data_IF_081157621438
#
_entry.id   IF_081157621438
#
_cell.length_a   1.000
_cell.length_b   1.000
_cell.length_c   1.000
_cell.angle_alpha   90.00
_cell.angle_beta   90.00
_cell.angle_gamma   90.00
#
_symmetry.space_group_name_H-M   'P 1'
#
loop_
_entity.id
_entity.type
_entity.pdbx_description
1 polymer ?
#
# COMPACT_ATOMS: atom_id res chain seq x y z
N UNK A 1 22.33 -1.04 -11.90
CA UNK A 1 21.97 -1.35 -10.65
C UNK A 1 22.72 -0.14 -9.44
N UNK A 2 23.89 0.26 -9.28
CA UNK A 2 24.34 1.14 -8.52
C UNK A 2 23.99 2.41 -8.06
N UNK A 3 23.82 2.71 -9.39
CA UNK A 3 22.65 4.32 -8.96
C UNK A 3 21.51 4.00 -8.47
N UNK A 4 20.81 2.70 -8.26
CA UNK A 4 19.90 2.57 -7.60
C UNK A 4 19.64 2.34 -6.09
N UNK A 5 21.08 1.40 -5.97
CA UNK A 5 21.30 1.25 -3.95
C UNK A 5 21.67 2.69 -3.71
N UNK A 6 22.80 3.70 -4.54
CA UNK A 6 23.38 4.92 -4.21
C UNK A 6 21.67 5.57 -3.55
N UNK A 7 20.57 5.82 -4.24
CA UNK A 7 19.59 6.52 -3.92
C UNK A 7 19.30 5.66 -2.56
N UNK A 8 18.82 4.49 -2.65
CA UNK A 8 18.32 3.90 -1.28
C UNK A 8 18.85 4.12 0.24
N UNK A 9 20.36 4.58 -0.38
CA UNK A 9 21.15 4.56 0.98
C UNK A 9 21.07 5.97 1.31
N UNK A 10 21.02 7.08 0.41
CA UNK A 10 20.98 8.26 0.65
C UNK A 10 19.15 8.55 1.24
N UNK A 11 18.35 8.25 0.89
CA UNK A 11 16.79 7.93 1.23
C UNK A 11 16.94 7.36 2.47
N UNK A 12 17.55 6.41 2.72
CA UNK A 12 17.65 5.84 4.54
C UNK A 12 18.00 7.16 5.28
N UNK A 13 18.78 7.67 5.39
CA UNK A 13 19.69 8.82 6.06
C UNK A 13 19.01 9.85 5.53
N UNK A 14 18.48 10.46 4.76
CA UNK A 14 17.72 11.88 4.41
C UNK A 14 16.46 11.90 5.55
N UNK A 15 16.14 10.33 5.31
CA UNK A 15 14.69 10.18 6.01
C UNK A 15 14.67 10.25 7.33
N UNK A 16 15.97 9.92 8.17
CA UNK A 16 16.20 9.68 9.61
C UNK A 16 16.07 8.64 10.36
N UNK A 17 15.74 7.58 8.96
CA UNK A 17 15.99 6.15 9.58
C UNK A 17 17.16 5.87 10.69
N UNK A 18 18.39 6.49 10.07
CA UNK A 18 19.66 5.98 11.13
C UNK A 18 20.76 7.12 10.47
N UNK A 19 21.16 7.46 11.35
CA UNK A 19 22.15 8.52 10.42
C UNK A 19 23.70 7.97 10.68
N UNK A 20 23.77 6.31 10.84
CA UNK A 20 24.79 6.16 10.54
C UNK A 20 25.08 5.26 9.19
N UNK A 21 25.73 5.67 8.26
CA UNK A 21 26.05 5.37 6.52
C UNK A 21 25.77 3.22 6.64
N UNK A 22 27.00 2.96 7.82
CA UNK A 22 26.96 1.61 7.29
C UNK A 22 25.56 0.43 7.59
N UNK A 23 24.80 0.87 8.67
CA UNK A 23 23.48 1.04 9.33
C UNK A 23 22.37 0.98 7.61
N UNK A 24 22.60 2.13 7.06
CA UNK A 24 22.15 2.82 5.76
C UNK A 24 21.83 1.43 4.67
N UNK A 25 23.16 1.62 4.42
CA UNK A 25 23.79 0.62 3.65
C UNK A 25 22.89 -0.82 4.09
N UNK A 26 23.30 -0.84 5.55
CA UNK A 26 22.59 -2.19 5.88
C UNK A 26 21.15 -2.67 5.39
N UNK A 27 20.16 -1.11 6.13
CA UNK A 27 18.65 -1.64 5.71
C UNK A 27 18.67 -1.39 4.00
N UNK A 28 19.06 -0.29 3.46
CA UNK A 28 19.07 -0.48 1.95
C UNK A 28 19.41 -2.00 1.31
N UNK A 29 20.59 -2.91 1.65
CA UNK A 29 20.58 -4.07 0.98
C UNK A 29 19.07 -5.38 1.23
N UNK A 30 18.98 -4.94 2.73
CA UNK A 30 17.80 -5.36 3.03
C UNK A 30 16.43 -4.98 2.27
N UNK A 31 16.31 -3.92 1.86
CA UNK A 31 15.26 -3.44 1.16
C UNK A 31 15.05 -4.15 -0.05
N UNK A 32 16.34 -4.04 -1.11
CA UNK A 32 16.53 -4.45 -2.10
C UNK A 32 16.52 -6.51 -2.12
N UNK A 33 16.61 -7.43 -1.09
CA UNK A 33 16.68 -8.41 -0.81
C UNK A 33 14.54 -9.13 -0.44
N UNK A 34 14.41 -8.18 0.10
CA UNK A 34 12.93 -8.08 0.96
C UNK A 34 12.36 -7.91 -0.82
N UNK A 35 12.35 -7.21 -1.66
CA UNK A 35 11.98 -6.82 -3.04
C UNK A 35 11.61 -7.94 -3.48
N UNK A 36 12.93 -8.42 -3.63
CA UNK A 36 13.08 -9.78 -4.70
C UNK A 36 12.00 -10.90 -3.76
N UNK A 37 12.19 -10.93 -2.45
CA UNK A 37 11.08 -12.02 -2.15
C UNK A 37 10.13 -11.63 -2.02
N UNK A 38 9.41 -10.72 -2.00
CA UNK A 38 7.77 -10.11 -2.21
C UNK A 38 7.74 -10.65 -3.58
N UNK A 39 8.35 -10.08 -4.38
CA UNK A 39 8.11 -10.64 -5.77
C UNK A 39 7.84 -11.96 -6.15
N UNK A 40 9.12 -12.99 -5.55
CA UNK A 40 9.01 -14.54 -5.41
C UNK A 40 7.52 -15.05 -4.92
N UNK A 41 7.21 -14.55 -3.86
CA UNK A 41 6.57 -14.76 -2.55
C UNK A 41 4.70 -14.21 -3.60
N UNK A 42 4.95 -13.54 -4.04
CA UNK A 42 3.61 -12.67 -4.90
C UNK A 42 3.08 -13.82 -6.18
N UNK A 43 4.24 -14.66 -6.77
CA UNK A 43 4.21 -15.53 -8.03
C UNK A 43 3.47 -17.02 -7.00
N UNK A 44 3.71 -17.08 -5.75
CA UNK A 44 3.82 -18.80 -5.51
C UNK A 44 2.16 -18.66 -4.50
N UNK A 45 1.87 -17.32 -3.94
CA UNK A 45 0.80 -16.79 -3.32
C UNK A 45 -0.17 -17.59 -3.23
N UNK A 46 -0.76 -17.19 -5.14
CA UNK A 46 -2.07 -18.33 -5.47
C UNK A 46 -1.98 -19.70 -5.13
N UNK A 47 -0.70 -20.41 -5.34
CA UNK A 47 -0.89 -21.73 -4.87
C UNK A 47 -0.63 -22.22 -3.80
N UNK A 48 -0.13 -21.04 -2.82
CA UNK A 48 0.27 -21.88 -1.20
C UNK A 48 -1.48 -21.26 -0.66
N UNK A 49 -2.20 -19.99 -0.33
CA UNK A 49 -3.02 -19.68 0.15
C UNK A 49 -3.80 -19.63 -0.46
N UNK A 50 -4.85 -20.42 -0.45
CA UNK A 50 -6.39 -20.92 -0.54
C UNK A 50 -7.80 -20.44 0.15
N UNK A 51 -9.00 -20.67 0.01
CA UNK A 51 -10.00 -19.99 0.37
C UNK A 51 -10.20 -20.53 2.26
N UNK A 52 -9.60 -21.69 2.19
CA UNK A 52 -9.62 -22.49 3.32
C UNK A 52 -8.56 -22.04 4.53
N UNK A 53 -7.24 -21.83 4.17
CA UNK A 53 -6.42 -21.45 4.89
C UNK A 53 -5.59 -19.83 4.66
N UNK A 54 -6.44 -18.97 4.01
CA UNK A 54 -5.77 -17.42 4.12
C UNK A 54 -5.80 -16.59 5.56
N UNK A 55 -6.40 -17.18 6.27
CA UNK A 55 -6.59 -16.47 7.80
C UNK A 55 -5.26 -16.89 8.46
N UNK A 56 -4.59 -17.91 8.19
CA UNK A 56 -3.72 -18.53 8.98
C UNK A 56 -2.08 -17.29 8.16
N UNK A 57 -2.65 -17.24 6.94
CA UNK A 57 -0.93 -16.50 6.47
C UNK A 57 -1.00 -14.86 7.19
N UNK A 58 -1.61 -14.15 7.62
CA UNK A 58 -2.17 -12.79 8.36
C UNK A 58 -2.09 -12.51 9.65
N UNK A 59 -1.40 -11.98 10.47
CA UNK A 59 -1.41 -11.45 11.55
C UNK A 59 -1.43 -10.28 12.08
N UNK A 60 -2.87 -10.08 12.70
CA UNK A 60 -3.75 -8.83 13.00
C UNK A 60 -3.41 -8.64 14.48
N UNK A 61 -2.69 -9.23 15.26
CA UNK A 61 -1.81 -9.44 16.73
C UNK A 61 -1.35 -7.36 16.96
N UNK A 62 -0.85 -6.93 16.32
CA UNK A 62 -0.59 -5.53 15.91
C UNK A 62 -1.56 -4.50 15.62
N UNK A 63 -2.80 -4.78 15.21
CA UNK A 63 -3.59 -4.04 14.19
C UNK A 63 -4.44 -3.29 15.46
N UNK A 64 -4.99 -2.21 15.06
CA UNK A 64 -6.47 -1.59 15.34
C UNK A 64 -7.46 -2.52 15.78
N UNK A 65 -8.17 -2.73 16.71
CA UNK A 65 -9.32 -3.85 16.66
C UNK A 65 -10.49 -3.40 15.76
N UNK A 66 -10.56 -2.07 15.56
CA UNK A 66 -11.60 -1.64 14.66
C UNK A 66 -11.27 -1.54 13.20
N UNK A 67 -10.03 -1.39 13.07
CA UNK A 67 -9.31 -1.50 11.97
C UNK A 67 -9.50 -3.29 11.30
N UNK A 68 -9.04 -4.07 12.07
CA UNK A 68 -9.47 -5.37 11.44
C UNK A 68 -11.00 -5.87 11.28
N UNK A 69 -11.52 -5.08 12.30
CA UNK A 69 -12.89 -5.37 11.77
C UNK A 69 -13.43 -4.50 10.96
N UNK A 70 -13.22 -3.22 10.42
CA UNK A 70 -13.40 -2.75 9.17
C UNK A 70 -13.09 -3.96 7.67
N UNK A 71 -11.97 -4.51 8.23
CA UNK A 71 -11.14 -5.42 6.67
C UNK A 71 -11.91 -7.04 7.07
N UNK A 72 -12.31 -7.34 7.71
CA UNK A 72 -12.76 -8.86 7.73
C UNK A 72 -14.19 -9.02 8.09
N UNK A 73 -14.97 -8.04 8.87
CA UNK A 73 -16.25 -8.45 10.09
C UNK A 73 -17.01 -7.30 9.29
N UNK A 74 -17.20 -6.08 8.42
CA UNK A 74 -17.90 -4.86 7.72
C UNK A 74 -17.74 -5.26 6.28
N UNK A 75 -17.93 -6.91 6.14
CA UNK A 75 -18.25 -7.16 4.89
C UNK A 75 -19.85 -5.68 3.39
N UNK A 76 -20.27 -5.35 4.41
CA UNK A 76 -21.49 -4.56 3.84
C UNK A 76 -20.96 -3.18 3.44
N UNK A 77 -20.05 -2.55 3.59
CA UNK A 77 -19.47 -1.42 3.63
C UNK A 77 -18.11 -0.90 2.62
N UNK A 78 -18.11 -0.19 1.88
CA UNK A 78 -16.77 -0.61 0.69
C UNK A 78 -15.84 0.75 1.85
N UNK A 79 -14.53 0.49 1.78
CA UNK A 79 -13.42 1.08 2.59
C UNK A 79 -12.42 1.47 1.44
N UNK A 80 -11.34 2.76 2.29
CA UNK A 80 -10.07 2.85 1.55
C UNK A 80 -9.37 2.42 2.32
N UNK A 81 -8.60 1.60 1.45
CA UNK A 81 -6.88 1.26 2.00
C UNK A 81 -5.88 2.04 1.40
N UNK A 82 -5.21 2.32 2.73
CA UNK A 82 -4.23 3.21 1.98
C UNK A 82 -3.07 2.56 2.63
N UNK A 83 -2.21 2.81 1.29
CA UNK A 83 -0.87 1.75 1.49
C UNK A 83 0.34 2.30 1.01
N UNK A 84 1.64 1.29 1.15
CA UNK A 84 2.88 2.06 0.48
C UNK A 84 3.35 0.92 -0.13
N UNK A 85 4.22 1.04 -0.82
CA UNK A 85 5.68 -0.16 -1.38
C UNK A 85 6.39 -0.30 -0.40
N UNK A 86 5.55 -0.98 0.72
CA UNK A 86 6.08 -1.31 2.31
C UNK A 86 5.46 -2.93 2.34
N UNK A 87 6.18 -3.74 2.98
CA UNK A 87 5.91 -5.08 3.05
C UNK A 87 5.75 -5.41 1.44
N UNK A 88 4.30 -6.29 1.58
CA UNK A 88 4.27 -7.60 0.71
C UNK A 88 2.50 -6.88 -0.01
N UNK A 89 2.64 -5.51 -0.38
CA UNK A 89 1.23 -5.19 -0.90
C UNK A 89 0.49 -5.90 -1.78
N UNK A 90 1.14 -6.48 -2.98
CA UNK A 90 -0.02 -7.41 -4.15
C UNK A 90 0.15 -8.30 -3.42
N UNK A 91 0.63 -9.49 -2.40
CA UNK A 91 0.04 -10.60 -1.79
C UNK A 91 -0.86 -10.64 -0.52
N UNK A 92 -0.53 -9.10 0.18
CA UNK A 92 -1.86 -8.70 0.79
C UNK A 92 -3.19 -8.93 -0.22
N UNK A 93 -2.66 -7.76 -1.20
CA UNK A 93 -4.32 -7.86 -1.77
C UNK A 93 -4.82 -9.25 -2.00
N UNK A 94 -4.40 -9.99 -2.53
CA UNK A 94 -4.59 -11.58 -3.09
C UNK A 94 -5.11 -11.73 -1.56
N UNK A 95 -4.78 -11.72 -0.59
CA UNK A 95 -4.98 -12.39 0.83
C UNK A 95 -6.39 -12.10 0.92
N UNK A 96 -6.57 -10.69 1.06
CA UNK A 96 -7.16 -10.18 1.73
C UNK A 96 -8.54 -10.06 0.78
N UNK A 97 -8.42 -10.60 -0.43
CA UNK A 97 -9.71 -10.72 -1.07
C UNK A 97 -10.51 -12.17 -0.92
N UNK A 98 -10.21 -12.83 -0.37
CA UNK A 98 -10.84 -14.12 0.29
C UNK A 98 -11.85 -13.35 1.17
N UNK A 99 -11.33 -12.49 1.80
CA UNK A 99 -12.29 -11.76 3.29
C UNK A 99 -13.48 -10.65 2.46
N UNK A 100 -13.07 -9.65 1.75
CA UNK A 100 -14.42 -8.67 0.88
C UNK A 100 -13.54 -8.78 -0.34
N UNK A 101 -14.12 -8.36 -1.42
CA UNK A 101 -13.70 -7.93 -2.86
C UNK A 101 -12.36 -6.62 -2.47
N UNK A 102 -11.60 -7.08 -3.80
CA UNK A 102 -10.44 -5.89 -3.40
C UNK A 102 -10.73 -5.14 -5.13
N UNK A 103 -10.25 -3.11 -5.12
CA UNK A 103 -10.31 -2.88 -6.19
C UNK A 103 -8.54 -1.90 -6.07
N UNK A 104 -7.69 -2.43 -6.72
CA UNK A 104 -6.46 -1.75 -6.75
C UNK A 104 -6.14 -0.83 -8.27
N UNK A 105 -5.44 -0.18 -7.58
CA UNK A 105 -5.19 1.17 -8.80
C UNK A 105 -4.03 1.02 -9.07
N UNK A 106 -3.61 0.18 -10.21
CA UNK A 106 -1.94 0.12 -10.63
C UNK A 106 -1.62 1.04 -12.12
N UNK A 107 -0.52 0.87 -12.72
CA UNK A 107 -0.35 0.94 -13.43
C UNK A 107 -0.15 -0.09 -14.51
N UNK A 108 -1.10 -0.66 -15.25
CA UNK A 108 -1.14 -2.11 -16.17
C UNK A 108 0.26 -1.80 -16.93
N UNK A 109 0.85 -3.33 -16.93
CA UNK A 109 2.10 -3.69 -17.42
C UNK A 109 1.82 -2.93 -19.02
N UNK A 110 3.17 -2.81 -19.48
CA UNK A 110 3.48 -2.59 -20.97
C UNK A 110 3.26 -3.68 -21.61
N UNK A 111 3.59 -4.79 -21.42
CA UNK A 111 3.66 -6.24 -21.73
C UNK A 111 2.15 -6.80 -22.08
N UNK A 112 1.50 -6.97 -22.82
CA UNK A 112 0.40 -7.23 -23.01
C UNK A 112 0.20 -8.91 -22.46
N UNK A 113 1.42 -9.58 -23.08
CA UNK A 113 1.30 -11.04 -22.54
C UNK A 113 1.15 -11.18 -21.05
N UNK A 114 2.28 -10.41 -20.11
CA UNK A 114 2.12 -10.39 -18.84
C UNK A 114 0.98 -9.71 -18.30
N UNK A 115 0.30 -8.84 -18.68
CA UNK A 115 -1.01 -8.53 -18.21
C UNK A 115 -1.52 -9.45 -18.05
N UNK A 116 -1.78 -10.28 -19.64
CA UNK A 116 -3.00 -11.23 -19.27
C UNK A 116 -2.72 -12.20 -18.66
N UNK A 117 -1.45 -12.94 -18.35
CA UNK A 117 -1.52 -13.86 -17.26
C UNK A 117 -1.47 -13.40 -16.09
N UNK A 118 -0.78 -12.10 -16.00
CA UNK A 118 -1.28 -11.67 -14.21
C UNK A 118 -2.54 -11.63 -13.77
N UNK A 119 -3.44 -10.90 -15.04
CA UNK A 119 -4.78 -11.05 -14.43
C UNK A 119 -5.61 -13.09 -14.39
N UNK A 120 -5.13 -13.56 -15.17
CA UNK A 120 -5.19 -15.15 -15.44
C UNK A 120 -4.73 -15.54 -13.41
N UNK A 121 -3.72 -15.93 -13.71
CA UNK A 121 -3.41 -16.38 -12.76
C UNK A 121 -2.64 -15.83 -11.04
N UNK A 122 -2.85 -14.37 -11.47
CA UNK A 122 -1.97 -13.52 -9.95
C UNK A 122 -3.54 -13.54 -8.80
N UNK A 123 -4.68 -13.28 -9.19
CA UNK A 123 -5.55 -13.07 -7.95
C UNK A 123 -6.51 -14.41 -7.96
N UNK A 124 -6.99 -15.16 -7.01
CA UNK A 124 -7.57 -16.28 -6.79
C UNK A 124 -8.83 -15.52 -6.39
N UNK A 125 -9.36 -14.50 -5.66
CA UNK A 125 -10.43 -13.97 -5.01
C UNK A 125 -10.66 -12.96 -6.17
N UNK A 126 -11.82 -12.08 -5.40
CA UNK A 126 -12.57 -10.95 -6.45
C UNK A 126 -11.42 -9.59 -6.41
N UNK A 127 -9.95 -9.57 -7.27
CA UNK A 127 -9.59 -8.54 -7.63
C UNK A 127 -9.53 -7.48 -8.66
N UNK A 128 -10.28 -6.56 -8.83
CA UNK A 128 -10.25 -6.11 -10.24
C UNK A 128 -9.03 -5.07 -9.75
N UNK A 129 -8.28 -4.62 -11.35
CA UNK A 129 -7.30 -4.13 -11.48
C UNK A 129 -7.38 -2.91 -12.20
N UNK A 130 -7.57 -1.53 -11.56
CA UNK A 130 -7.74 -0.11 -12.52
C UNK A 130 -6.54 0.53 -12.68
N UNK A 131 -6.68 0.90 -13.96
CA UNK A 131 -5.25 1.44 -14.80
C UNK A 131 -5.42 3.22 -14.13
N UNK A 132 -4.53 3.59 -13.16
CA UNK A 132 -4.35 4.83 -12.71
C UNK A 132 -4.45 6.32 -13.77
N UNK A 133 -4.72 5.78 -15.17
CA UNK A 133 -4.46 6.40 -16.12
C UNK A 133 -6.35 6.93 -16.34
N UNK A 134 -7.04 5.90 -16.11
CA UNK A 134 -8.34 6.15 -16.30
C UNK A 134 -9.33 6.99 -14.79
N UNK A 135 -8.02 6.97 -13.61
CA UNK A 135 -8.67 7.74 -12.73
C UNK A 135 -10.46 6.94 -12.16
N UNK A 136 -10.63 7.64 -11.49
CA UNK A 136 -12.58 7.04 -10.40
C UNK A 136 -12.76 7.42 -11.53
N UNK A 137 -13.32 7.27 -12.59
CA UNK A 137 -15.17 6.84 -13.22
C UNK A 137 -16.16 6.28 -12.87
N UNK A 138 -17.36 6.81 -13.40
CA UNK A 138 -18.49 6.41 -12.74
C UNK A 138 -19.09 4.97 -12.48
N UNK A 139 -18.66 3.99 -13.28
CA UNK A 139 -17.91 2.46 -13.40
C UNK A 139 -17.27 1.99 -11.93
N UNK A 140 -16.30 2.73 -11.71
CA UNK A 140 -15.66 2.03 -10.90
C UNK A 140 -16.12 2.19 -9.38
N UNK A 141 -16.92 3.76 -10.16
CA UNK A 141 -17.41 4.26 -8.21
C UNK A 141 -18.25 3.71 -7.69
N UNK A 142 -19.90 3.04 -8.97
CA UNK A 142 -20.31 2.32 -8.89
C UNK A 142 -19.98 0.86 -8.06
N UNK A 143 -18.74 0.10 -9.09
CA UNK A 143 -18.69 -1.38 -8.60
C UNK A 143 -17.85 -1.32 -7.08
N UNK A 144 -17.31 -0.09 -6.47
CA UNK A 144 -17.05 0.09 -5.49
C UNK A 144 -17.69 -0.01 -4.57
N UNK A 145 -18.81 0.26 -4.40
CA UNK A 145 -20.52 0.46 -3.53
C UNK A 145 -20.89 -0.36 -3.68
N UNK A 146 -20.99 -0.49 -5.16
CA UNK A 146 -21.98 -1.73 -5.43
C UNK A 146 -22.08 -3.50 -4.73
N UNK A 147 -20.22 -3.46 -5.05
CA UNK A 147 -19.67 -4.82 -3.70
C UNK A 147 -18.97 -4.54 -2.91
N UNK A 148 -19.31 -3.52 -1.83
CA UNK A 148 -18.59 -3.13 -0.38
C UNK A 148 -16.80 -3.94 -0.94
N UNK A 149 -16.34 -3.14 -1.98
CA UNK A 149 -14.80 -3.54 -1.87
C UNK A 149 -13.97 -2.93 -0.82
N UNK A 150 -13.05 -3.15 -0.94
CA UNK A 150 -11.73 -2.33 -0.52
C UNK A 150 -10.89 -1.85 -1.44
N UNK A 151 -10.82 -0.52 -1.64
CA UNK A 151 -10.13 0.34 -2.50
C UNK A 151 -8.82 0.70 -2.25
N UNK A 152 -7.67 -0.14 -2.60
CA UNK A 152 -6.46 -0.23 -2.13
C UNK A 152 -5.71 1.00 -3.03
N UNK A 153 -4.96 1.58 -2.60
CA UNK A 153 -4.62 3.11 -2.90
C UNK A 153 -3.03 3.09 -2.07
N UNK A 154 -2.00 3.06 -3.24
CA UNK A 154 -0.76 3.60 -2.71
C UNK A 154 -0.03 4.75 -2.99
N UNK A 155 0.25 5.78 -1.75
CA UNK A 155 0.61 6.62 -2.13
C UNK A 155 1.73 7.43 -1.79
N UNK A 156 2.53 6.36 -1.80
CA UNK A 156 4.01 6.85 -1.05
C UNK A 156 5.07 6.87 -2.63
N UNK A 157 4.71 6.87 -3.56
CA UNK A 157 5.55 7.39 -5.20
C UNK A 157 5.50 9.14 -5.71
N UNK A 158 6.16 9.82 -6.25
CA UNK A 158 6.28 10.80 -6.60
C UNK A 158 5.09 10.71 -8.00
N UNK A 159 4.48 12.02 -7.90
CA UNK A 159 3.55 12.03 -8.81
C UNK A 159 3.85 13.58 -9.32
N UNK A 160 3.14 13.84 -10.67
CA UNK A 160 3.28 15.23 -11.42
C UNK A 160 2.39 16.29 -10.59
N UNK A 161 0.79 15.85 -10.57
CA UNK A 161 -0.26 16.57 -10.41
C UNK A 161 -0.45 16.44 -8.60
N UNK A 162 0.79 15.93 -7.69
CA UNK A 162 -0.30 16.11 -6.25
C UNK A 162 0.23 17.61 -5.82
N UNK A 163 -0.16 17.17 -4.52
CA UNK A 163 0.02 18.63 -3.58
C UNK A 163 1.41 18.24 -2.94
N UNK A 164 2.17 19.42 -2.53
CA UNK A 164 3.57 19.68 -2.31
C UNK A 164 3.11 19.34 -0.39
N UNK A 165 3.34 18.08 0.20
CA UNK A 165 3.04 17.79 1.57
C UNK A 165 4.70 17.27 2.12
N UNK A 166 5.27 17.32 3.15
CA UNK A 166 5.69 16.32 3.78
C UNK A 166 5.63 14.75 3.44
N UNK A 167 7.36 14.20 3.67
CA UNK A 167 7.17 12.89 3.74
C UNK A 167 8.68 12.49 4.32
N UNK A 168 8.57 12.00 5.27
CA UNK A 168 9.71 11.85 6.19
C UNK A 168 10.54 13.21 6.24
N UNK A 169 9.49 14.57 6.81
CA UNK A 169 9.74 15.29 7.28
C UNK A 169 10.87 16.64 5.85
N UNK A 170 10.61 15.54 4.67
CA UNK A 170 10.95 16.48 3.07
C UNK A 170 10.00 16.87 2.25
N UNK A 171 10.00 17.97 1.57
CA UNK A 171 8.87 17.92 0.54
C UNK A 171 8.77 16.96 -0.72
N UNK A 172 7.44 16.60 -0.73
CA UNK A 172 7.28 15.64 -1.73
C UNK A 172 5.60 15.78 -2.07
N UNK A 173 5.48 15.55 -3.93
CA UNK A 173 4.18 15.56 -4.32
C UNK A 173 3.68 14.74 -4.04
N UNK A 174 2.61 14.56 -3.50
CA UNK A 174 1.19 13.57 -2.69
C UNK A 174 0.38 13.33 -3.79
N UNK A 175 -0.25 12.31 -4.28
CA UNK A 175 -1.85 12.43 -4.18
C UNK A 175 -2.77 12.68 -3.68
N UNK A 176 -3.39 13.25 -3.43
CA UNK A 176 -4.80 13.79 -2.70
C UNK A 176 -6.00 13.21 -2.82
N UNK A 177 -5.66 11.60 -3.54
CA UNK A 177 -7.29 10.93 -4.15
C UNK A 177 -8.19 10.50 -3.67
N UNK A 178 -6.97 9.76 -2.32
CA UNK A 178 -7.53 8.46 -1.21
C UNK A 178 -7.96 10.12 -0.08
N UNK A 179 -7.90 10.91 0.30
CA UNK A 179 -8.77 11.74 0.88
C UNK A 179 -9.98 12.74 0.19
N UNK A 180 -9.61 12.88 -1.13
CA UNK A 180 -10.83 13.53 -1.74
C UNK A 180 -12.07 12.14 -1.75
N UNK A 181 -11.24 10.99 -2.67
CA UNK A 181 -12.65 10.24 -2.20
C UNK A 181 -13.39 9.66 -0.38
N UNK A 182 -12.61 9.60 -0.03
CA UNK A 182 -13.46 10.05 2.01
C UNK A 182 -14.14 11.08 2.20
N UNK A 183 -13.55 12.00 1.93
CA UNK A 183 -14.67 13.35 2.33
C UNK A 183 -15.91 13.25 1.37
N UNK A 184 -15.32 12.96 0.34
CA UNK A 184 -16.84 12.85 -1.16
C UNK A 184 -17.65 11.31 -0.15
N UNK A 185 -17.56 10.61 0.53
CA UNK A 185 -17.97 9.35 -0.02
C UNK A 185 -18.40 9.19 1.56
N UNK A 186 -17.80 9.64 2.88
CA UNK A 186 -17.38 9.86 3.97
C UNK A 186 -17.81 7.95 4.70
N UNK A 187 -16.75 7.71 3.82
CA UNK A 187 -16.07 6.00 3.73
C UNK A 187 -14.35 6.34 4.37
N UNK A 188 -14.19 5.34 5.44
CA UNK A 188 -13.41 5.26 6.24
C UNK A 188 -11.98 5.02 5.90
N UNK A 189 -11.02 5.15 5.67
CA UNK A 189 -9.59 5.26 5.50
C UNK A 189 -8.73 4.43 6.92
N UNK A 190 -8.49 3.29 5.96
CA UNK A 190 -7.12 2.60 6.77
C UNK A 190 -6.21 2.74 6.15
N UNK A 191 -5.67 2.64 7.07
CA UNK A 191 -4.01 3.36 6.69
C UNK A 191 -2.52 2.17 7.36
N UNK A 192 -2.41 1.24 6.35
CA UNK A 192 -1.39 0.03 7.01
C UNK A 192 -0.37 -0.55 5.90
N UNK A 193 0.18 -1.47 6.06
CA UNK A 193 1.09 -2.24 5.27
C UNK A 193 1.28 -3.21 6.10
N UNK A 194 0.99 -4.63 5.01
CA UNK A 194 1.54 -6.14 5.27
C UNK A 194 2.85 -5.99 5.46
N UNK A 195 3.49 -6.04 6.78
CA UNK A 195 5.09 -6.79 6.41
C UNK A 195 5.07 -8.54 6.69
N UNK A 196 5.84 -8.57 5.84
CA UNK A 196 6.31 -10.13 5.80
C UNK A 196 6.93 -10.25 6.99
N UNK A 197 6.62 -11.49 8.11
CA UNK A 197 7.20 -11.96 9.44
C UNK A 197 7.79 -13.22 9.37
N UNK A 198 7.50 -14.16 8.27
CA UNK A 198 7.96 -15.24 8.20
C UNK A 198 7.34 -15.35 6.45
N UNK A 199 8.04 -16.66 5.46
CA UNK A 199 7.24 -16.87 4.55
C UNK A 199 6.38 -17.35 4.15
N UNK A 200 4.98 -16.64 3.40
CA UNK A 200 3.91 -16.48 3.28
C UNK A 200 3.37 -16.23 4.42
N UNK A 201 3.59 -15.74 5.87
CA UNK A 201 3.12 -14.89 7.17
C UNK A 201 3.43 -13.70 7.44
N UNK A 202 2.17 -12.81 7.01
CA UNK A 202 2.27 -11.52 7.25
C UNK A 202 1.22 -10.51 8.30
N UNK A 203 2.01 -9.65 8.71
CA UNK A 203 1.42 -8.92 9.85
C UNK A 203 0.79 -7.80 9.67
N UNK A 204 -0.32 -7.03 9.99
CA UNK A 204 -0.94 -6.06 9.36
C UNK A 204 0.13 -5.18 10.69
N UNK A 205 0.51 -3.66 9.91
CA UNK A 205 1.46 -2.62 10.85
C UNK A 205 0.35 -1.65 10.85
N UNK A 206 -0.68 -1.21 10.99
CA UNK A 206 -1.15 0.76 11.49
C UNK A 206 -2.07 0.73 12.10
N UNK A 207 -2.42 1.69 12.27
CA UNK A 207 -3.66 2.52 13.23
C UNK A 207 -5.14 2.22 13.31
N UNK A 208 -5.20 3.09 14.11
CA UNK A 208 -7.09 3.27 13.85
C UNK A 208 -7.50 3.74 12.60
N UNK A 209 -8.11 3.75 12.21
CA UNK A 209 -8.94 4.07 10.92
C UNK A 209 -9.39 5.38 11.02
N UNK A 210 -9.56 6.06 9.87
CA UNK A 210 -9.66 7.97 9.76
C UNK A 210 -11.02 7.74 9.08
N UNK A 211 -11.35 9.25 9.70
CA UNK A 211 -13.03 9.33 8.69
C UNK A 211 -12.55 10.89 8.47
N UNK A 212 -13.15 11.34 7.60
CA UNK A 212 -12.76 12.82 6.76
C UNK A 212 -14.64 13.25 6.08
N UNK A 213 -14.60 14.47 6.60
CA UNK A 213 -15.87 15.10 5.86
C UNK A 213 -15.27 15.63 5.06
N UNK A 214 -16.65 16.46 4.23
CA UNK A 214 -16.62 17.63 3.14
C UNK A 214 -16.32 18.92 3.90
N UNK A 215 -16.07 19.45 5.30
CA UNK A 215 -15.45 20.17 5.91
C UNK A 215 -14.13 20.31 6.77
N UNK A 216 -13.62 19.01 6.51
CA UNK A 216 -12.36 18.90 7.28
C UNK A 216 -11.29 19.25 5.65
N UNK A 217 -10.31 19.95 6.37
CA UNK A 217 -9.08 20.24 5.67
C UNK A 217 -8.39 19.34 4.96
N UNK A 218 -8.53 19.30 3.24
CA UNK A 218 -7.56 18.33 2.69
C UNK A 218 -6.04 17.99 2.51
N UNK A 219 -5.28 19.20 2.89
CA UNK A 219 -4.18 19.15 3.13
C UNK A 219 -3.53 18.45 4.06
N UNK A 220 -4.41 18.36 4.59
CA UNK A 220 -4.02 18.53 6.19
C UNK A 220 -4.60 17.16 6.16
N UNK A 221 -5.30 16.44 6.31
CA UNK A 221 -5.91 15.00 6.28
C UNK A 221 -4.77 14.35 5.28
N UNK A 222 -4.36 14.46 3.90
CA UNK A 222 -3.37 13.93 3.43
C UNK A 222 -2.32 13.50 3.93
N UNK A 223 -1.85 14.71 4.44
CA UNK A 223 -0.45 14.74 5.43
C UNK A 223 -0.84 13.96 6.75
N UNK A 224 -1.62 13.64 7.18
CA UNK A 224 -1.98 12.92 8.06
C UNK A 224 -1.99 11.03 7.54
N UNK A 225 -2.37 11.05 6.09
CA UNK A 225 -2.05 9.70 5.57
C UNK A 225 -0.89 9.84 5.48
N UNK A 226 -0.02 10.60 5.42
CA UNK A 226 1.46 10.38 5.16
C UNK A 226 2.14 9.75 6.29
N UNK A 227 1.87 10.78 7.47
CA UNK A 227 2.87 10.51 8.93
C UNK A 227 1.98 9.28 9.50
N UNK A 228 1.05 8.72 9.61
CA UNK A 228 0.56 6.69 9.26
C UNK A 228 1.47 5.68 8.45
N UNK A 229 1.99 6.67 6.85
CA UNK A 229 2.60 5.44 6.60
C UNK A 229 3.99 5.47 6.95
N UNK A 230 4.36 6.58 6.97
CA UNK A 230 5.86 7.04 7.81
C UNK A 230 5.81 5.78 8.80
N UNK A 231 4.91 5.92 10.03
CA UNK A 231 4.83 5.45 11.07
C UNK A 231 4.99 3.68 11.26
N UNK A 232 4.48 3.74 9.94
CA UNK A 232 4.58 1.93 9.41
C UNK A 232 6.00 1.87 9.11
N UNK A 233 6.36 2.71 8.09
CA UNK A 233 7.85 2.08 7.32
C UNK A 233 8.64 2.65 8.49
N UNK A 234 8.48 3.11 9.71
CA UNK A 234 9.50 3.13 10.71
C UNK A 234 9.97 1.62 11.88
N UNK A 235 8.69 0.91 11.58
CA UNK A 235 8.50 0.05 12.17
C UNK A 235 9.35 -1.21 11.14
N UNK A 236 9.48 -1.17 10.44
CA UNK A 236 9.75 -2.22 9.36
C UNK A 236 10.94 -1.61 8.31
N UNK A 237 12.10 -0.97 8.23
CA UNK A 237 12.13 0.10 7.30
C UNK A 237 13.05 -0.72 6.17
N UNK A 238 13.80 -2.07 6.57
CA UNK A 238 14.36 -3.02 5.64
C UNK A 238 13.09 -3.45 4.52
N UNK A 239 11.81 -3.35 4.81
CA UNK A 239 10.93 -3.55 3.84
C UNK A 239 10.73 -2.77 2.77
N UNK A 240 10.47 -1.47 3.00
CA UNK A 240 10.49 -0.39 2.04
C UNK A 240 11.50 -0.37 0.91
N UNK A 241 10.13 0.38 -0.21
CA UNK A 241 11.01 0.63 -1.38
C UNK A 241 12.14 2.04 -1.82
N UNK A 242 12.88 2.27 -0.96
CA UNK A 242 14.41 3.01 -0.34
C UNK A 242 14.62 3.52 -1.87
N UNK A 243 14.65 2.39 -2.64
CA UNK A 243 15.01 2.89 -4.04
C UNK A 243 14.05 3.36 -4.82
N UNK A 244 13.49 4.08 -5.05
CA UNK A 244 12.20 5.13 -5.57
C UNK A 244 12.55 6.45 -5.25
N UNK A 245 12.48 7.27 -6.64
CA UNK A 245 12.97 8.73 -6.58
C UNK A 245 11.91 9.45 -5.81
N UNK A 246 11.30 9.28 -4.73
CA UNK A 246 9.69 10.13 -4.06
C UNK A 246 10.56 11.36 -4.57
N UNK A 247 11.57 12.20 -3.36
CA UNK A 247 12.10 13.10 -3.77
C UNK A 247 12.83 13.85 -4.69
N UNK A 248 11.93 14.47 -5.72
CA UNK A 248 12.87 15.07 -7.04
C UNK A 248 13.09 15.90 -7.40
N UNK A 249 12.85 16.62 -6.40
CA UNK A 249 12.87 18.42 -6.23
C UNK A 249 14.12 18.87 -5.08
N UNK A 250 14.83 17.72 -4.27
CA UNK A 250 15.66 18.35 -3.49
C UNK A 250 17.01 17.86 -4.08
#
# INVERSE_FOLDING_TARGET
MPKRRRIAVENVLKCGITADEKEARRIAKKSFCHLAGHIGEALFVPSVVTKENWREHLDFSAADPETVKLLLDTPDAPIILVSSHHGVWEAATNILSFARPMIAIARVMNNKFAAKWMAKHHFRGPVTVIDKKNGFTPEIMRQWTDTNAAMTILMDQHTSGGAMLKFFGRPAKTFTSATRLAMRTERPIVVGSFVRIAPFKYRLVGGSPLRFSKADDKLAATQLLNDRLEDAIRQYPEQYLWAHRRWRND
#
